data_IF_215242065811
#
_entry.id   IF_215242065811
#
_cell.length_a   1.000
_cell.length_b   1.000
_cell.length_c   1.000
_cell.angle_alpha   90.00
_cell.angle_beta   90.00
_cell.angle_gamma   90.00
#
_symmetry.space_group_name_H-M   'P 1'
#
loop_
_entity.id
_entity.type
_entity.pdbx_description
1 polymer ?
#
# COMPACT_ATOMS: atom_id res chain seq x y z
N UNK A 1 -10.00 7.48 -18.75
CA UNK A 1 -8.37 8.07 -18.59
C UNK A 1 -8.24 8.88 -16.98
N UNK A 2 -7.52 8.08 -16.18
CA UNK A 2 -7.12 8.56 -15.10
C UNK A 2 -6.55 10.07 -15.11
N UNK A 3 -7.70 10.74 -14.28
CA UNK A 3 -7.03 12.32 -13.82
C UNK A 3 -6.73 12.82 -12.55
N UNK A 4 -5.37 12.70 -12.10
CA UNK A 4 -5.55 12.82 -10.59
C UNK A 4 -4.82 14.46 -10.27
N UNK A 5 -6.16 15.09 -9.92
CA UNK A 5 -5.37 16.33 -9.22
C UNK A 5 -5.13 16.48 -7.75
N UNK A 6 -3.37 16.93 -8.04
CA UNK A 6 -2.55 16.92 -7.26
C UNK A 6 -2.72 18.22 -5.97
N UNK A 7 -3.43 19.17 -6.32
CA UNK A 7 -3.73 19.98 -5.15
C UNK A 7 -4.89 19.88 -4.69
N UNK A 8 -5.74 18.80 -4.62
CA UNK A 8 -6.61 18.25 -3.89
C UNK A 8 -6.33 18.09 -3.08
N UNK A 9 -7.07 17.85 -1.72
CA UNK A 9 -7.27 17.06 -0.59
C UNK A 9 -8.35 16.36 -0.77
N UNK A 10 -8.06 14.98 -0.90
CA UNK A 10 -8.82 13.96 -0.64
C UNK A 10 -9.75 13.33 -0.27
N UNK A 11 -10.74 13.04 0.39
CA UNK A 11 -11.45 12.48 1.64
C UNK A 11 -12.13 11.09 1.56
N UNK A 12 -11.70 10.10 2.10
CA UNK A 12 -12.89 8.93 2.21
C UNK A 12 -13.82 9.60 3.53
N UNK A 13 -14.71 8.57 3.76
CA UNK A 13 -15.20 8.61 4.76
C UNK A 13 -14.68 8.58 6.57
N UNK A 14 -13.32 7.91 6.59
CA UNK A 14 -12.73 8.35 7.71
C UNK A 14 -11.22 8.99 7.98
N UNK A 15 -11.03 9.08 6.06
CA UNK A 15 -9.02 9.43 6.42
C UNK A 15 -9.29 10.79 5.33
N UNK A 16 -8.35 12.07 5.17
CA UNK A 16 -7.94 12.69 4.25
C UNK A 16 -6.40 12.26 3.66
N UNK A 17 -6.61 12.76 2.25
CA UNK A 17 -5.26 11.91 1.56
C UNK A 17 -4.60 13.55 0.87
N UNK A 18 -3.36 14.08 1.89
CA UNK A 18 -2.62 15.23 1.06
C UNK A 18 -1.62 14.65 0.09
N UNK A 19 -1.57 15.12 -1.08
CA UNK A 19 -0.51 14.17 -1.61
C UNK A 19 0.88 15.16 -1.44
N UNK A 20 1.78 14.33 -2.56
CA UNK A 20 3.00 14.68 -1.59
C UNK A 20 3.37 16.10 -1.91
N UNK A 21 3.56 16.67 -3.62
CA UNK A 21 3.31 17.53 -3.85
C UNK A 21 3.07 18.81 -3.23
N UNK A 22 2.23 18.66 -1.88
CA UNK A 22 1.49 19.67 -1.22
C UNK A 22 2.16 19.61 0.26
N UNK A 23 3.02 18.69 0.59
CA UNK A 23 3.75 18.79 1.95
C UNK A 23 4.78 19.61 2.15
N UNK A 24 4.46 19.99 3.32
CA UNK A 24 5.73 21.14 4.11
C UNK A 24 6.51 20.29 4.03
N UNK A 25 7.81 21.06 4.31
CA UNK A 25 9.49 20.54 4.95
C UNK A 25 9.19 19.10 6.28
N UNK A 26 8.60 19.66 7.13
CA UNK A 26 8.77 19.01 8.15
C UNK A 26 7.40 17.87 7.94
N UNK A 27 6.37 17.99 6.79
CA UNK A 27 6.17 16.96 6.83
C UNK A 27 6.80 15.63 5.84
N UNK A 28 7.29 16.60 4.57
CA UNK A 28 8.39 15.62 3.94
C UNK A 28 9.77 14.61 5.16
N UNK A 29 10.29 15.46 5.96
CA UNK A 29 11.12 15.06 6.99
C UNK A 29 10.78 14.19 7.51
N UNK A 30 9.14 13.84 8.48
CA UNK A 30 8.48 12.52 9.38
C UNK A 30 8.14 11.73 7.96
N UNK A 31 7.95 11.72 6.86
CA UNK A 31 7.89 11.13 5.70
C UNK A 31 9.27 9.99 5.46
N UNK A 32 10.33 10.95 5.95
CA UNK A 32 11.43 10.04 5.43
C UNK A 32 11.94 9.52 6.56
N UNK A 33 11.52 10.04 7.74
CA UNK A 33 11.77 9.11 8.81
C UNK A 33 10.94 7.72 9.12
N UNK A 34 9.53 7.76 8.65
CA UNK A 34 8.79 6.60 8.30
C UNK A 34 9.28 5.67 7.56
N UNK A 35 9.11 6.38 6.40
CA UNK A 35 9.97 5.27 4.90
C UNK A 35 11.50 4.97 5.63
N UNK A 36 12.43 5.53 6.24
CA UNK A 36 13.33 4.98 7.14
C UNK A 36 13.22 4.25 7.99
N UNK A 37 12.51 3.67 8.44
CA UNK A 37 11.96 3.23 9.87
C UNK A 37 12.44 1.37 9.22
N UNK A 38 13.30 0.56 9.91
CA UNK A 38 13.23 -0.79 9.98
C UNK A 38 11.98 -1.91 9.55
N UNK A 39 10.96 -1.33 10.51
CA UNK A 39 9.77 -2.03 10.39
C UNK A 39 9.17 -1.54 8.93
N UNK A 40 9.52 -0.43 8.33
CA UNK A 40 8.63 -0.24 7.11
C UNK A 40 10.15 -0.49 6.03
N UNK A 41 11.17 -0.53 6.07
CA UNK A 41 11.97 -0.50 4.81
C UNK A 41 12.01 -1.91 4.57
N UNK A 42 12.23 -2.54 5.33
CA UNK A 42 12.78 -4.09 5.58
C UNK A 42 11.89 -4.65 4.32
N UNK A 43 9.90 -3.96 3.89
CA UNK A 43 9.59 -4.82 3.03
C UNK A 43 9.32 -4.03 1.75
N UNK A 44 10.02 -2.72 1.79
CA UNK A 44 10.27 -2.05 0.25
C UNK A 44 10.75 -2.78 -0.58
N UNK A 45 10.99 -2.24 -1.95
CA UNK A 45 11.94 -3.20 -2.70
C UNK A 45 12.92 -2.12 -3.00
N UNK A 46 13.48 -1.13 -2.38
CA UNK A 46 14.30 -0.28 -1.92
C UNK A 46 14.87 -0.30 -0.62
N UNK A 47 15.15 -1.60 0.24
CA UNK A 47 15.48 -1.32 1.90
C UNK A 47 16.41 -0.43 2.46
N UNK A 48 17.14 0.30 1.45
CA UNK A 48 18.39 0.76 1.73
C UNK A 48 18.23 1.80 2.76
N UNK A 49 18.81 2.75 3.31
CA UNK A 49 18.63 4.16 4.36
C UNK A 49 18.47 5.56 2.96
N UNK A 50 17.70 5.87 2.86
CA UNK A 50 17.24 7.23 1.72
C UNK A 50 18.20 8.28 2.50
N UNK A 51 19.10 8.93 1.89
CA UNK A 51 19.26 10.16 2.48
C UNK A 51 18.42 11.64 2.00
N UNK A 52 18.83 12.77 2.74
CA UNK A 52 17.81 13.95 2.55
C UNK A 52 17.04 14.34 1.58
N UNK A 53 18.76 14.19 0.92
CA UNK A 53 18.81 15.08 0.11
C UNK A 53 18.37 14.82 -1.31
N UNK A 54 18.10 13.01 -1.33
CA UNK A 54 17.66 12.28 -2.57
C UNK A 54 15.95 11.86 -2.48
N UNK A 55 15.53 11.99 -0.70
CA UNK A 55 14.52 12.34 -0.69
C UNK A 55 13.90 13.86 -1.26
N UNK A 56 14.26 14.63 -0.79
CA UNK A 56 13.99 15.78 -1.06
C UNK A 56 13.95 15.81 -2.57
N UNK A 57 14.73 15.72 -3.51
CA UNK A 57 14.83 15.61 -5.25
C UNK A 57 13.40 14.51 -5.19
N UNK A 58 13.30 13.38 -4.71
CA UNK A 58 12.03 12.71 -5.22
C UNK A 58 11.18 13.30 -5.00
N UNK A 59 10.73 13.79 -3.85
CA UNK A 59 9.65 14.93 -3.57
C UNK A 59 9.27 15.61 -4.19
N UNK A 60 10.40 16.68 -4.71
CA UNK A 60 9.95 17.67 -5.65
C UNK A 60 10.13 17.72 -6.83
N UNK A 61 10.58 16.25 -7.72
CA UNK A 61 10.43 15.91 -8.83
C UNK A 61 9.10 15.23 -9.12
N UNK A 62 8.17 14.97 -8.19
CA UNK A 62 6.94 14.23 -8.57
C UNK A 62 5.91 15.16 -9.26
N UNK A 63 6.06 16.74 -8.59
CA UNK A 63 5.28 17.60 -9.52
C UNK A 63 5.33 17.43 -11.35
N UNK A 64 6.56 16.72 -11.49
CA UNK A 64 6.72 16.73 -13.20
C UNK A 64 6.30 15.05 -14.09
N UNK A 65 6.15 13.83 -13.13
CA UNK A 65 5.71 12.93 -13.17
C UNK A 65 4.05 13.00 -13.68
N UNK A 66 3.88 12.18 -14.38
CA UNK A 66 2.17 11.64 -14.78
C UNK A 66 1.89 10.79 -14.47
N UNK A 67 2.54 9.65 -14.56
CA UNK A 67 2.88 8.12 -13.57
C UNK A 67 2.81 7.78 -12.40
N UNK A 68 2.94 9.11 -11.56
CA UNK A 68 3.15 8.67 -10.34
C UNK A 68 3.06 9.33 -9.19
N UNK A 69 2.47 9.09 -8.26
CA UNK A 69 1.78 9.53 -7.32
C UNK A 69 1.53 8.96 -5.92
N UNK A 70 2.15 9.99 -5.21
CA UNK A 70 2.24 9.71 -3.28
C UNK A 70 1.12 10.49 -2.40
N UNK A 71 0.44 9.98 -1.61
CA UNK A 71 -0.27 10.98 -0.98
C UNK A 71 0.24 10.27 1.03
N UNK A 72 0.43 11.31 1.80
CA UNK A 72 0.33 11.54 2.84
C UNK A 72 -0.98 11.21 3.24
N UNK A 73 -1.68 10.23 4.25
CA UNK A 73 -2.97 9.72 4.79
C UNK A 73 -3.11 10.76 6.43
N UNK A 74 -3.77 10.70 6.75
CA UNK A 74 -4.53 11.94 7.82
C UNK A 74 -5.86 10.92 8.17
N UNK A 75 -5.65 10.74 9.58
CA UNK A 75 -7.09 10.52 10.55
C UNK A 75 -7.08 11.86 11.12
N UNK A 76 -7.94 12.66 11.01
CA UNK A 76 -8.13 13.94 11.41
C UNK A 76 -7.19 14.72 11.40
N UNK A 77 -6.02 15.00 12.00
CA UNK A 77 -4.71 15.92 11.72
C UNK A 77 -3.92 14.90 11.85
N UNK A 78 -4.00 13.61 12.24
CA UNK A 78 -2.76 13.33 12.87
C UNK A 78 -2.32 11.85 11.42
N UNK A 79 -0.77 12.14 10.74
CA UNK A 79 -0.22 11.39 9.65
C UNK A 79 -0.71 9.56 9.88
N UNK A 80 -1.24 9.00 9.82
CA UNK A 80 -1.53 7.94 10.01
C UNK A 80 -0.53 6.77 8.84
N UNK A 81 -0.16 6.88 7.66
CA UNK A 81 0.45 6.08 6.92
C UNK A 81 0.80 7.46 5.43
N UNK A 82 1.48 6.18 4.68
CA UNK A 82 1.34 6.74 3.28
C UNK A 82 0.94 5.92 2.01
N UNK A 83 0.56 6.56 0.97
CA UNK A 83 0.23 5.46 0.02
C UNK A 83 0.89 6.10 -1.48
N UNK A 84 0.56 5.05 -2.19
CA UNK A 84 0.89 5.51 -3.69
C UNK A 84 0.00 4.95 -4.80
N UNK A 85 0.27 5.23 -6.44
CA UNK A 85 0.25 4.89 -7.55
C UNK A 85 1.35 5.10 -8.03
N UNK A 86 2.17 4.32 -8.83
CA UNK A 86 3.10 4.38 -9.90
C UNK A 86 2.96 3.39 -11.16
N UNK A 87 3.69 3.87 -12.24
CA UNK A 87 3.17 3.57 -13.74
C UNK A 87 1.59 3.31 -14.16
N UNK A 88 1.31 4.34 -13.28
CA UNK A 88 0.13 4.93 -14.19
C UNK A 88 0.00 4.95 -15.48
N UNK A 89 -0.50 4.15 -16.38
CA UNK A 89 -1.01 4.05 -17.78
C UNK A 89 -2.01 4.35 -18.00
N UNK A 90 -2.33 5.28 -18.57
CA UNK A 90 -3.77 6.31 -19.13
C UNK A 90 -4.68 5.84 -19.59
N UNK A 91 -3.87 4.64 -21.06
CA UNK A 91 -4.53 3.86 -22.04
C UNK A 91 -5.39 2.66 -21.45
N UNK A 92 -4.37 1.81 -20.50
CA UNK A 92 -5.44 1.08 -20.17
C UNK A 92 -5.71 1.02 -18.91
N UNK A 93 -5.96 2.52 -17.99
CA UNK A 93 -6.53 2.38 -17.09
C UNK A 93 -5.76 1.42 -15.34
N UNK A 94 -4.86 1.48 -15.76
CA UNK A 94 -3.79 0.48 -14.74
C UNK A 94 -2.87 1.32 -13.97
N UNK A 95 -2.05 0.77 -12.40
CA UNK A 95 -1.51 1.49 -11.94
C UNK A 95 -1.08 0.32 -10.94
N UNK A 96 0.61 0.60 -10.63
CA UNK A 96 1.08 -0.22 -9.22
C UNK A 96 0.38 0.44 -8.44
N UNK A 97 -0.35 -0.50 -7.30
CA UNK A 97 -0.23 0.24 -5.84
C UNK A 97 1.15 0.01 -4.44
N UNK A 98 0.95 0.78 -3.69
CA UNK A 98 1.69 0.48 -2.79
C UNK A 98 1.02 1.31 -1.63
N UNK A 99 1.54 0.66 -0.01
CA UNK A 99 1.44 1.38 1.00
C UNK A 99 2.19 0.88 2.19
N UNK A 100 2.31 2.26 3.25
CA UNK A 100 2.68 1.56 4.51
C UNK A 100 2.12 2.29 5.59
N UNK A 101 1.99 2.33 6.90
CA UNK A 101 1.74 2.61 8.04
C UNK A 101 2.88 3.34 8.80
N UNK A 102 2.41 4.33 9.31
CA UNK A 102 3.47 4.77 10.12
C UNK A 102 4.04 3.87 11.30
N UNK A 103 5.08 3.72 11.83
CA UNK A 103 5.72 2.83 12.43
C UNK A 103 5.16 2.95 14.32
N UNK A 104 4.21 2.07 14.88
CA UNK A 104 4.12 2.36 16.18
C UNK A 104 2.66 2.33 16.22
N UNK A 105 1.94 2.27 15.04
CA UNK A 105 0.34 2.19 14.87
C UNK A 105 -0.16 0.54 14.54
N UNK A 106 -0.72 -0.26 15.87
CA UNK A 106 -0.82 -1.59 15.85
C UNK A 106 -2.63 -1.15 15.79
N UNK A 107 -3.15 -2.32 15.35
CA UNK A 107 -4.60 -2.16 14.70
C UNK A 107 -5.27 -1.38 13.74
N UNK A 108 -4.54 -0.53 13.36
CA UNK A 108 -4.88 0.59 12.08
C UNK A 108 -4.99 0.11 10.51
N UNK A 109 -4.30 -1.14 10.46
CA UNK A 109 -3.83 -2.45 9.29
C UNK A 109 -5.43 -2.08 8.13
N UNK A 110 -6.20 -2.71 9.24
CA UNK A 110 -8.24 -3.12 8.36
C UNK A 110 -8.19 -1.90 7.91
N UNK A 111 -8.36 -0.30 8.96
CA UNK A 111 -9.51 0.11 7.76
C UNK A 111 -8.28 1.06 7.21
N UNK A 112 -7.14 1.25 7.74
CA UNK A 112 -6.27 1.86 6.50
C UNK A 112 -6.31 1.34 5.24
N UNK A 113 -5.77 0.11 4.93
CA UNK A 113 -6.24 -0.22 3.50
C UNK A 113 -7.13 -0.41 2.93
N UNK A 114 -8.62 -0.47 3.88
CA UNK A 114 -9.76 -0.31 3.35
C UNK A 114 -10.10 0.87 2.79
N UNK A 115 -9.97 1.72 3.36
CA UNK A 115 -10.01 3.20 3.16
C UNK A 115 -9.26 3.75 1.88
N UNK A 116 -7.76 2.99 1.68
CA UNK A 116 -6.75 3.38 0.71
C UNK A 116 -7.23 2.50 -0.90
N UNK A 117 -7.81 1.35 -0.82
CA UNK A 117 -8.79 0.43 -1.90
C UNK A 117 -9.64 1.37 -2.12
N UNK A 118 -10.87 1.89 -0.98
CA UNK A 118 -11.87 2.47 -1.04
C UNK A 118 -11.69 3.99 -2.06
N UNK A 119 -10.17 4.74 -1.53
CA UNK A 119 -9.88 5.83 -3.02
C UNK A 119 -9.43 5.25 -3.70
N UNK A 120 -8.89 4.20 -4.34
CA UNK A 120 -8.40 4.27 -5.50
C UNK A 120 -9.49 3.45 -6.13
N UNK A 121 -10.51 3.18 -5.95
CA UNK A 121 -11.38 2.50 -6.94
C UNK A 121 -12.49 3.94 -6.96
N UNK A 122 -12.69 3.88 -5.67
CA UNK A 122 -14.18 4.75 -5.94
C UNK A 122 -13.69 6.28 -6.07
N UNK A 123 -12.66 7.04 -5.57
CA UNK A 123 -12.65 8.36 -6.20
C UNK A 123 -11.54 8.53 -7.34
N UNK A 124 -10.36 7.50 -7.08
CA UNK A 124 -9.89 8.13 -8.32
C UNK A 124 -10.43 7.37 -9.75
N UNK A 125 -11.38 6.66 -9.77
CA UNK A 125 -11.68 5.81 -10.74
C UNK A 125 -10.84 5.16 -11.36
N UNK A 126 -9.79 4.14 -10.49
CA UNK A 126 -8.69 3.46 -11.51
C UNK A 126 -9.14 2.00 -11.77
N UNK A 127 -9.15 1.37 -12.99
CA UNK A 127 -10.01 0.20 -13.42
C UNK A 127 -9.37 -1.07 -12.57
N UNK A 128 -7.85 -1.02 -13.01
CA UNK A 128 -7.09 -2.23 -12.95
C UNK A 128 -5.86 -1.97 -12.02
N UNK A 129 -5.49 -2.40 -10.25
CA UNK A 129 -4.15 -2.36 -10.20
C UNK A 129 -3.26 -3.27 -10.46
N UNK A 130 -1.88 -3.14 -10.25
CA UNK A 130 -0.88 -4.62 -9.93
C UNK A 130 -0.51 -4.29 -8.63
N UNK A 131 0.13 -5.17 -7.71
CA UNK A 131 0.97 -4.74 -7.10
C UNK A 131 1.55 -6.38 -6.33
N UNK A 132 3.19 -5.99 -6.00
CA UNK A 132 3.57 -7.45 -5.15
C UNK A 132 3.94 -6.69 -3.64
N UNK A 133 3.78 -8.14 -2.92
CA UNK A 133 4.16 -8.25 -1.15
C UNK A 133 5.38 -9.11 -1.60
N UNK A 134 5.75 -8.67 -0.13
CA UNK A 134 6.71 -9.86 -0.20
C UNK A 134 6.76 -10.85 0.71
N UNK A 135 7.31 -11.72 0.32
CA UNK A 135 6.95 -13.40 0.60
C UNK A 135 6.96 -13.43 2.35
N UNK A 136 7.36 -12.82 2.87
CA UNK A 136 7.65 -13.25 4.54
C UNK A 136 6.47 -11.72 5.21
N UNK A 137 5.74 -10.69 4.43
CA UNK A 137 5.30 -9.56 4.97
C UNK A 137 3.54 -10.60 5.09
N UNK A 138 3.31 -11.62 6.23
CA UNK A 138 2.40 -11.98 6.10
C UNK A 138 0.81 -11.52 6.57
N UNK A 139 1.12 -10.27 6.83
CA UNK A 139 0.41 -9.77 7.54
C UNK A 139 -0.15 -8.19 6.50
N UNK A 140 0.62 -7.97 5.68
CA UNK A 140 -0.10 -7.57 4.87
C UNK A 140 -0.54 -8.54 3.50
N UNK A 141 0.16 -9.63 3.74
CA UNK A 141 -0.49 -10.91 2.50
C UNK A 141 -1.99 -11.22 3.00
N UNK A 142 -2.02 -11.48 4.16
CA UNK A 142 -4.07 -11.66 4.87
C UNK A 142 -4.20 -10.66 4.69
N UNK A 143 -3.97 -9.44 4.68
CA UNK A 143 -4.65 -8.09 4.63
C UNK A 143 -5.49 -7.70 3.30
N UNK A 144 -4.13 -7.94 1.91
CA UNK A 144 -4.92 -8.09 0.80
C UNK A 144 -5.61 -8.78 0.12
N UNK A 145 -5.07 -10.22 1.00
CA UNK A 145 -6.30 -11.11 0.59
C UNK A 145 -7.30 -11.24 0.94
N UNK A 146 -7.45 -10.69 2.18
CA UNK A 146 -9.00 -10.59 3.08
C UNK A 146 -9.83 -9.74 1.61
N UNK A 147 -9.17 -8.21 1.40
CA UNK A 147 -9.83 -7.55 0.41
C UNK A 147 -10.10 -7.78 -1.33
N UNK A 148 -9.48 -8.78 -1.27
CA UNK A 148 -9.42 -9.58 -2.60
C UNK A 148 -8.23 -9.67 -3.41
N UNK A 149 -7.20 -9.26 -3.03
CA UNK A 149 -6.01 -9.68 -4.11
C UNK A 149 -5.98 -10.91 -3.98
N UNK A 150 -5.54 -11.99 -5.19
CA UNK A 150 -5.22 -12.91 -5.41
C UNK A 150 -4.11 -12.89 -5.76
N UNK A 151 -2.97 -13.58 -5.35
CA UNK A 151 -1.67 -13.51 -5.50
C UNK A 151 -1.46 -14.71 -6.53
N UNK A 152 -1.49 -14.86 -7.68
CA UNK A 152 -1.06 -15.68 -8.55
C UNK A 152 -0.12 -16.21 -8.89
N UNK A 153 1.00 -15.09 -9.55
CA UNK A 153 1.98 -15.25 -9.20
C UNK A 153 3.08 -14.73 -8.79
N UNK A 154 4.50 -15.32 -8.88
CA UNK A 154 5.84 -14.51 -7.88
C UNK A 154 6.67 -13.86 -8.90
N UNK A 155 7.52 -12.83 -8.23
CA UNK A 155 8.78 -12.22 -8.93
C UNK A 155 9.85 -12.10 -8.15
N UNK A 156 11.36 -11.60 -8.40
CA UNK A 156 12.01 -12.11 -7.57
C UNK A 156 13.27 -10.96 -7.63
N UNK A 157 13.29 -10.27 -6.64
CA UNK A 157 14.16 -8.71 -7.20
C UNK A 157 15.77 -9.29 -5.70
N UNK A 158 16.74 -8.73 -6.59
CA UNK A 158 17.91 -8.83 -5.81
C UNK A 158 18.11 -7.62 -4.74
N UNK A 159 17.82 -7.74 -3.82
CA UNK A 159 18.58 -6.68 -2.88
C UNK A 159 19.53 -7.26 -2.41
N UNK A 160 20.79 -6.41 -1.31
CA UNK A 160 21.66 -6.24 -0.90
C UNK A 160 22.50 -8.01 -1.42
N UNK A 161 22.79 -8.04 -2.39
CA UNK A 161 23.24 -9.52 -2.84
C UNK A 161 21.92 -10.82 -2.62
N UNK A 162 21.08 -10.12 -1.72
CA UNK A 162 19.90 -11.13 -1.76
C UNK A 162 19.23 -11.49 -3.15
N UNK A 163 18.29 -12.63 -2.71
CA UNK A 163 17.19 -12.72 -4.03
C UNK A 163 15.75 -12.89 -2.53
N UNK A 164 14.96 -11.76 -3.09
CA UNK A 164 13.83 -11.73 -2.26
C UNK A 164 12.68 -11.51 -3.11
N UNK A 165 11.65 -12.67 -2.59
CA UNK A 165 10.50 -13.14 -3.53
C UNK A 165 9.66 -12.54 -2.64
N UNK A 166 8.49 -11.88 -4.30
CA UNK A 166 7.50 -11.19 -3.46
C UNK A 166 6.34 -11.96 -4.68
N UNK A 167 5.23 -12.18 -3.70
CA UNK A 167 4.05 -12.84 -4.19
C UNK A 167 3.51 -11.29 -5.28
N UNK A 168 2.73 -11.79 -6.37
CA UNK A 168 2.27 -10.91 -6.93
C UNK A 168 0.76 -10.70 -7.92
N UNK A 169 -0.01 -9.82 -7.27
CA UNK A 169 -0.98 -9.87 -7.64
C UNK A 169 -1.07 -9.08 -9.14
N UNK A 170 -1.62 -9.28 -10.07
CA UNK A 170 -1.50 -8.59 -11.37
C UNK A 170 -3.10 -7.88 -11.90
N UNK A 171 -3.80 -8.27 -11.51
CA UNK A 171 -5.14 -8.11 -11.97
C UNK A 171 -6.45 -7.91 -10.94
N UNK A 172 -5.92 -6.32 -10.14
CA UNK A 172 -7.31 -6.32 -9.00
C UNK A 172 -8.03 -5.20 -9.05
N UNK A 173 -9.14 -5.61 -9.74
CA UNK A 173 -10.12 -4.86 -9.96
C UNK A 173 -11.38 -3.86 -9.04
N UNK A 174 -11.86 -3.03 -9.00
CA UNK A 174 -13.35 -2.81 -7.92
C UNK A 174 -14.39 -4.30 -7.86
N UNK A 175 -14.44 -4.81 -8.67
CA UNK A 175 -15.30 -6.20 -8.61
C UNK A 175 -14.94 -7.12 -7.77
N UNK A 176 -13.46 -7.79 -7.54
CA UNK A 176 -12.67 -8.09 -6.45
C UNK A 176 -12.76 -7.14 -4.74
N UNK A 177 -13.19 -6.02 -4.91
CA UNK A 177 -13.03 -5.58 -3.57
C UNK A 177 -14.48 -5.20 -3.05
N UNK A 178 -15.62 -4.67 -3.72
CA UNK A 178 -16.58 -3.87 -3.50
C UNK A 178 -16.83 -5.21 -2.67
N UNK A 179 -17.73 -6.62 -3.17
CA UNK A 179 -18.07 -7.13 -1.71
C UNK A 179 -17.36 -7.75 -0.55
N UNK A 180 -15.90 -7.04 -0.51
CA UNK A 180 -14.91 -7.07 0.33
C UNK A 180 -15.06 -5.75 1.54
N UNK A 181 -15.49 -4.91 0.69
CA UNK A 181 -15.83 -3.62 1.57
C UNK A 181 -16.72 -3.50 2.47
N UNK A 182 -17.70 -4.43 2.06
CA UNK A 182 -19.23 -4.71 3.00
C UNK A 182 -19.00 -4.92 4.88
N UNK A 183 -17.14 -6.18 4.48
CA UNK A 183 -16.75 -6.64 5.73
C UNK A 183 -16.61 -6.02 6.74
N UNK A 184 -16.36 -6.66 8.15
CA UNK A 184 -15.88 -5.67 8.89
C UNK A 184 -14.76 -5.89 9.73
N UNK A 185 -14.24 -5.44 10.75
CA UNK A 185 -12.50 -5.73 11.33
C UNK A 185 -12.94 -7.18 12.05
N UNK A 186 -14.31 -7.56 12.76
CA UNK A 186 -14.64 -8.99 13.09
C UNK A 186 -14.84 -9.92 12.41
N UNK A 187 -14.76 -10.04 10.61
CA UNK A 187 -14.94 -11.00 9.54
C UNK A 187 -13.40 -10.97 9.53
N UNK A 188 -12.46 -9.95 9.66
CA UNK A 188 -11.16 -9.76 9.12
C UNK A 188 -10.54 -11.13 9.87
N UNK A 189 -11.14 -10.48 11.56
CA UNK A 189 -10.01 -11.04 12.60
C UNK A 189 -10.74 -12.45 12.81
N UNK A 190 -12.02 -12.90 11.95
CA UNK A 190 -12.32 -14.44 12.06
C UNK A 190 -11.59 -15.53 11.08
N UNK A 191 -11.64 -14.74 10.07
CA UNK A 191 -10.68 -14.80 8.58
C UNK A 191 -9.05 -15.26 8.88
N UNK A 192 -8.25 -15.00 9.76
CA UNK A 192 -7.19 -14.84 9.86
C UNK A 192 -7.03 -15.51 11.07
N UNK A 193 -7.89 -16.10 11.81
CA UNK A 193 -8.27 -17.11 12.77
C UNK A 193 -7.98 -18.89 11.89
N UNK A 194 -8.63 -18.30 11.03
CA UNK A 194 -9.08 -19.64 10.06
C UNK A 194 -8.02 -19.75 9.43
N UNK A 195 -7.03 -19.23 8.41
CA UNK A 195 -6.06 -19.55 8.03
C UNK A 195 -4.49 -19.92 8.84
N UNK A 196 -4.61 -18.88 10.18
CA UNK A 196 -3.85 -19.50 10.68
C UNK A 196 -3.86 -21.05 11.11
N UNK A 197 -5.43 -21.27 11.27
CA UNK A 197 -5.40 -23.12 11.93
C UNK A 197 -5.08 -23.76 10.58
N UNK A 198 -5.45 -23.61 9.42
CA UNK A 198 -5.23 -24.05 8.06
C UNK A 198 -3.46 -24.16 8.32
N UNK A 199 -2.82 -23.18 7.88
CA UNK A 199 -1.27 -23.16 8.14
C UNK A 199 -0.72 -24.43 8.88
N UNK A 200 -1.43 -24.63 10.53
CA UNK A 200 -0.79 -25.53 11.39
C UNK A 200 -0.98 -26.77 11.33
N UNK A 201 -2.42 -26.64 10.48
CA UNK A 201 -3.07 -28.18 10.23
C UNK A 201 -1.96 -29.24 9.06
N UNK A 202 -1.62 -28.27 7.92
CA UNK A 202 -0.53 -28.59 7.25
C UNK A 202 0.58 -28.70 7.85
N UNK A 203 1.49 -28.01 8.44
CA UNK A 203 3.01 -28.41 9.13
C UNK A 203 2.45 -29.70 10.13
N UNK A 204 1.74 -29.81 10.52
CA UNK A 204 1.04 -31.31 11.35
C UNK A 204 1.13 -32.45 10.28
N UNK A 205 0.75 -32.35 9.33
CA UNK A 205 0.66 -33.24 8.47
C UNK A 205 2.10 -33.66 7.61
N UNK A 206 2.94 -32.95 7.67
CA UNK A 206 4.01 -32.48 6.86
C UNK A 206 5.53 -33.32 7.83
N UNK A 207 4.90 -33.94 9.04
CA UNK A 207 5.90 -34.33 9.80
C UNK A 207 5.06 -36.17 10.05
#
# INVERSE_FOLDING_TARGET
MISIDRNTIYKTPRYSFKNFVQLSFEEKLNVLNWRNDINVRQWMYHSEVLQLDDHLKFVDGLSMRDDCYYWLVYDENEPIGVMNVTGVDKESDKAELGYYLVPGLCGEGFFFVRECFFFFFEILKIKTFYGAVNEDNSEAIMLDRFFGCEFLSFKTLRQNEKEIRYWVCDDYSPMDFLEKYKLDVIDYIKYVKDENRKIRSRLCKSI
#
